data_IF_382161935481
#
_entry.id   IF_382161935481
#
_cell.length_a   1.000
_cell.length_b   1.000
_cell.length_c   1.000
_cell.angle_alpha   90.00
_cell.angle_beta   90.00
_cell.angle_gamma   90.00
#
_symmetry.space_group_name_H-M   'P 1'
#
loop_
_entity.id
_entity.type
_entity.pdbx_description
1 polymer ?
#
# COMPACT_ATOMS: atom_id res chain seq x y z
N UNK A 1 22.81 8.21 71.56
CA UNK A 1 22.71 9.47 71.12
C UNK A 1 22.41 9.44 69.18
N UNK A 2 21.20 9.77 68.80
CA UNK A 2 19.92 9.82 69.31
C UNK A 2 19.00 9.15 68.32
N UNK A 3 17.72 8.85 69.07
CA UNK A 3 16.69 8.35 67.96
C UNK A 3 15.54 9.73 67.67
N UNK A 4 15.17 9.93 66.29
CA UNK A 4 14.10 10.74 66.17
C UNK A 4 12.46 9.91 66.42
N UNK A 5 11.52 10.20 67.13
CA UNK A 5 10.37 9.68 67.92
C UNK A 5 9.41 10.35 66.22
N UNK A 6 7.62 9.61 66.56
CA UNK A 6 6.59 9.94 65.13
C UNK A 6 6.31 10.65 65.79
N UNK A 7 5.86 11.23 64.12
CA UNK A 7 4.58 12.63 63.99
C UNK A 7 3.38 12.01 64.05
N UNK A 8 2.30 12.68 64.52
CA UNK A 8 0.77 11.95 64.66
C UNK A 8 0.05 12.69 63.65
N UNK A 9 -0.62 11.68 62.88
CA UNK A 9 -1.92 12.10 62.66
C UNK A 9 -2.96 13.76 62.67
N UNK A 10 -3.10 14.08 61.17
CA UNK A 10 -4.18 14.53 60.86
C UNK A 10 -4.91 14.12 59.48
N UNK A 11 -5.97 13.97 58.75
CA UNK A 11 -6.93 14.12 59.17
C UNK A 11 -7.61 14.24 57.84
N UNK A 12 -8.63 14.07 57.07
CA UNK A 12 -9.69 14.87 56.30
C UNK A 12 -9.73 14.45 54.71
N UNK A 13 -10.61 13.51 54.56
CA UNK A 13 -11.56 13.44 53.54
C UNK A 13 -11.58 12.51 52.48
N UNK A 14 -12.43 11.33 52.60
CA UNK A 14 -13.05 10.44 51.57
C UNK A 14 -14.12 11.35 50.59
N UNK A 15 -13.77 10.89 49.56
CA UNK A 15 -14.14 11.62 48.15
C UNK A 15 -14.35 10.30 47.37
N UNK A 16 -15.42 9.65 47.23
CA UNK A 16 -15.77 8.46 46.65
C UNK A 16 -16.00 9.06 44.94
N UNK A 17 -15.22 8.46 44.25
CA UNK A 17 -15.17 8.23 42.83
C UNK A 17 -16.49 7.12 42.50
N UNK A 18 -17.85 7.62 42.20
CA UNK A 18 -18.47 6.60 41.02
C UNK A 18 -18.04 6.14 39.61
N UNK A 19 -17.41 4.99 39.91
CA UNK A 19 -17.56 4.97 38.04
C UNK A 19 -18.40 3.31 37.66
N UNK A 20 -19.28 3.93 36.49
CA UNK A 20 -19.97 3.18 36.14
C UNK A 20 -19.73 2.61 35.05
N UNK A 21 -20.16 1.28 35.03
CA UNK A 21 -19.77 0.84 33.79
C UNK A 21 -20.46 0.88 32.45
N UNK A 22 -20.47 0.76 31.05
CA UNK A 22 -21.14 0.66 30.47
C UNK A 22 -21.81 -0.86 30.18
N UNK A 23 -23.62 -0.50 30.10
CA UNK A 23 -24.24 -2.06 29.83
C UNK A 23 -24.43 -1.87 28.07
N UNK A 24 -24.40 -3.10 27.99
CA UNK A 24 -24.32 -4.10 26.46
C UNK A 24 -26.37 -4.52 26.98
N UNK A 25 -26.50 -3.93 25.41
CA UNK A 25 -27.82 -4.56 25.15
C UNK A 25 -27.58 -5.26 24.01
N UNK A 26 -28.21 -6.54 24.41
CA UNK A 26 -28.59 -7.57 22.76
C UNK A 26 -30.29 -7.14 22.07
N UNK A 27 -30.02 -7.41 21.17
CA UNK A 27 -31.64 -7.46 20.29
C UNK A 27 -32.70 -7.58 20.78
N UNK A 28 -33.63 -6.70 20.51
CA UNK A 28 -35.29 -6.92 20.11
C UNK A 28 -35.39 -6.60 18.56
N UNK A 29 -36.06 -7.59 17.62
CA UNK A 29 -36.90 -7.29 16.41
C UNK A 29 -38.13 -6.13 16.32
N UNK A 30 -37.94 -5.47 15.71
CA UNK A 30 -39.30 -4.66 15.28
C UNK A 30 -39.84 -4.95 14.27
N UNK A 31 -41.11 -5.61 14.35
CA UNK A 31 -41.39 -5.82 13.02
C UNK A 31 -42.42 -4.54 12.80
N UNK A 32 -43.01 -4.51 11.55
CA UNK A 32 -43.71 -3.37 10.32
C UNK A 32 -45.05 -2.65 11.06
N UNK A 33 -45.41 -2.10 11.47
CA UNK A 33 -46.15 -1.08 11.97
C UNK A 33 -46.45 0.77 11.45
N UNK A 34 -46.72 0.42 10.08
CA UNK A 34 -48.32 1.63 9.75
C UNK A 34 -47.97 3.21 10.34
N UNK A 35 -47.63 3.89 9.25
CA UNK A 35 -48.15 5.41 9.06
C UNK A 35 -49.27 5.80 9.83
N UNK A 36 -49.00 6.72 11.02
CA UNK A 36 -49.65 7.73 11.47
C UNK A 36 -49.07 9.00 11.02
N UNK A 37 -49.62 9.97 10.18
CA UNK A 37 -49.12 11.18 9.97
C UNK A 37 -50.46 12.34 11.11
N UNK A 38 -49.48 12.97 12.21
CA UNK A 38 -49.97 13.93 12.84
C UNK A 38 -49.40 15.09 12.69
N UNK A 39 -50.27 16.14 12.11
CA UNK A 39 -50.17 17.70 12.07
C UNK A 39 -49.97 18.25 13.25
N UNK A 40 -48.41 18.45 13.77
CA UNK A 40 -49.09 19.82 14.74
C UNK A 40 -48.07 20.99 14.51
N UNK A 41 -49.15 22.35 14.99
CA UNK A 41 -48.83 23.36 14.25
C UNK A 41 -48.62 23.93 15.84
N UNK A 42 -46.95 24.25 15.60
CA UNK A 42 -46.41 25.30 16.89
C UNK A 42 -45.90 26.69 16.58
N UNK A 43 -46.66 27.62 16.78
CA UNK A 43 -46.17 28.96 16.66
C UNK A 43 -44.84 29.55 17.68
N UNK A 44 -44.24 29.76 16.45
CA UNK A 44 -42.75 30.70 17.23
C UNK A 44 -43.20 31.58 18.19
N UNK A 45 -42.43 30.91 19.47
CA UNK A 45 -42.55 32.01 20.34
C UNK A 45 -41.26 33.02 20.23
N UNK A 46 -41.24 34.61 20.39
CA UNK A 46 -40.32 36.23 20.20
C UNK A 46 -39.29 35.60 21.32
N UNK A 47 -38.21 35.82 21.17
CA UNK A 47 -36.75 35.74 21.45
C UNK A 47 -37.13 36.77 23.24
N UNK A 48 -36.84 37.15 24.17
CA UNK A 48 -36.11 37.72 25.39
C UNK A 48 -34.74 37.47 25.63
N UNK A 49 -34.01 38.06 25.54
CA UNK A 49 -32.99 37.85 26.41
C UNK A 49 -32.18 37.20 26.09
N UNK A 50 -30.91 38.10 25.25
CA UNK A 50 -29.12 38.06 25.11
C UNK A 50 -28.43 39.05 25.88
N UNK A 51 -27.65 38.85 26.70
CA UNK A 51 -26.89 39.70 27.74
C UNK A 51 -25.97 40.48 26.57
N UNK A 52 -25.86 41.91 26.56
CA UNK A 52 -25.22 42.76 25.93
C UNK A 52 -23.57 42.76 26.24
N UNK A 53 -22.67 41.54 26.34
CA UNK A 53 -21.52 41.57 26.52
C UNK A 53 -20.77 40.20 25.83
N UNK A 54 -21.47 40.57 24.27
CA UNK A 54 -20.58 39.72 23.49
C UNK A 54 -20.03 41.22 22.21
N UNK A 55 -19.85 42.03 22.85
CA UNK A 55 -19.51 43.13 22.11
C UNK A 55 -18.03 43.35 21.61
N UNK A 56 -16.92 42.83 23.05
CA UNK A 56 -15.62 42.79 23.28
C UNK A 56 -14.70 41.80 23.24
N UNK A 57 -14.79 40.99 22.39
CA UNK A 57 -14.05 39.68 21.72
C UNK A 57 -13.39 39.96 20.64
N UNK A 58 -12.12 40.44 20.38
CA UNK A 58 -10.95 40.35 19.01
C UNK A 58 -11.38 39.06 18.68
N UNK A 59 -12.22 38.69 17.39
CA UNK A 59 -12.72 37.56 16.29
C UNK A 59 -11.00 37.64 15.86
N UNK A 60 -9.76 37.07 16.29
CA UNK A 60 -8.34 37.03 15.35
C UNK A 60 -8.96 35.88 14.22
N UNK A 61 -9.92 36.19 13.37
CA UNK A 61 -9.75 35.79 12.18
C UNK A 61 -9.20 37.18 10.98
N UNK A 62 -7.92 36.45 11.31
CA UNK A 62 -6.59 36.93 10.08
C UNK A 62 -6.94 36.29 9.04
N UNK A 63 -8.13 36.76 8.63
CA UNK A 63 -7.89 36.76 6.50
C UNK A 63 -6.61 36.85 6.23
N UNK A 64 -6.17 35.81 6.16
CA UNK A 64 -4.75 35.85 5.30
C UNK A 64 -4.74 36.16 3.83
N UNK A 65 -4.77 37.86 3.10
CA UNK A 65 -4.95 37.77 1.84
C UNK A 65 -3.96 36.94 1.13
N UNK A 66 -4.86 36.09 0.81
CA UNK A 66 -3.50 35.62 -0.31
C UNK A 66 -3.17 36.71 -1.25
N UNK A 67 -2.55 36.81 -1.20
CA UNK A 67 -1.04 37.85 -1.95
C UNK A 67 -0.80 36.35 -2.92
N UNK A 68 -1.67 36.24 -3.92
CA UNK A 68 -1.45 35.85 -4.59
C UNK A 68 -0.03 36.36 -5.55
N UNK A 69 1.14 35.66 -4.83
CA UNK A 69 2.75 35.68 -5.50
C UNK A 69 2.20 35.75 -7.07
N UNK A 70 2.40 36.60 -8.28
CA UNK A 70 2.27 35.98 -9.22
C UNK A 70 3.51 34.89 -10.16
N UNK A 71 2.69 33.89 -10.03
CA UNK A 71 3.90 32.96 -10.66
C UNK A 71 4.03 33.04 -11.70
N UNK A 72 5.31 33.72 -12.07
CA UNK A 72 5.18 33.55 -13.41
C UNK A 72 4.68 32.36 -13.92
N UNK A 73 4.12 32.42 -14.77
CA UNK A 73 3.59 31.50 -15.55
C UNK A 73 4.84 30.26 -16.24
N UNK A 74 4.83 29.35 -15.46
CA UNK A 74 5.84 28.18 -15.62
C UNK A 74 4.66 27.44 -16.68
N UNK A 75 5.19 27.52 -17.60
CA UNK A 75 4.65 27.17 -19.37
C UNK A 75 5.02 25.41 -19.18
N UNK A 76 3.83 25.29 -18.48
CA UNK A 76 3.68 23.45 -18.83
C UNK A 76 3.64 23.32 -20.16
N UNK A 77 4.96 22.20 -20.28
CA UNK A 77 4.88 21.52 -22.04
C UNK A 77 3.84 20.80 -22.39
N UNK A 78 2.52 20.53 -21.42
CA UNK A 78 1.39 19.71 -21.42
C UNK A 78 0.12 20.15 -21.26
N UNK A 79 -0.06 21.56 -22.13
CA UNK A 79 -1.28 21.55 -22.74
C UNK A 79 -1.22 21.34 -24.64
N UNK A 80 -1.49 20.23 -24.52
CA UNK A 80 -1.51 19.18 -26.00
C UNK A 80 -2.91 19.31 -26.68
N UNK A 81 -3.20 20.71 -26.14
CA UNK A 81 -5.03 21.49 -27.06
C UNK A 81 -5.21 22.81 -26.94
N UNK A 82 -4.48 23.07 -27.72
CA UNK A 82 -4.89 24.38 -28.88
C UNK A 82 -3.55 24.75 -29.47
N UNK A 83 -3.63 24.34 -30.82
CA UNK A 83 -2.89 24.88 -31.98
C UNK A 83 -3.68 25.96 -32.59
N UNK A 84 -3.98 27.26 -31.82
CA UNK A 84 -4.50 28.19 -32.27
C UNK A 84 -3.34 29.51 -32.20
N UNK A 85 -2.47 29.47 -32.84
CA UNK A 85 -1.97 30.19 -33.40
C UNK A 85 -0.24 29.89 -34.68
N UNK A 86 -0.37 29.54 -35.54
CA UNK A 86 0.46 28.71 -36.15
C UNK A 86 2.01 29.80 -36.99
N UNK A 87 2.06 30.92 -35.94
CA UNK A 87 3.15 31.92 -36.46
C UNK A 87 4.09 31.39 -35.35
N UNK A 88 4.25 30.76 -34.49
CA UNK A 88 5.81 29.82 -33.96
C UNK A 88 5.52 28.72 -33.96
N UNK A 89 6.73 28.25 -35.40
CA UNK A 89 6.80 26.55 -35.29
C UNK A 89 8.31 26.48 -34.09
N UNK A 90 7.94 26.12 -33.07
CA UNK A 90 8.64 25.79 -32.07
C UNK A 90 9.02 24.33 -31.92
N UNK A 91 8.89 23.49 -33.26
CA UNK A 91 9.23 22.35 -33.50
C UNK A 91 11.11 22.53 -33.66
N UNK A 92 12.21 21.86 -33.30
CA UNK A 92 13.35 21.58 -33.56
C UNK A 92 13.42 20.95 -34.81
N UNK A 93 14.18 21.52 -35.73
CA UNK A 93 14.21 21.21 -37.38
C UNK A 93 15.02 20.24 -37.07
N UNK A 94 16.63 20.21 -36.39
CA UNK A 94 17.48 19.28 -36.07
C UNK A 94 16.80 17.96 -35.78
N UNK A 95 15.63 18.20 -34.64
CA UNK A 95 15.37 17.11 -34.16
C UNK A 95 14.69 16.05 -34.61
N UNK A 96 13.49 17.13 -35.77
CA UNK A 96 12.77 16.11 -37.10
C UNK A 96 13.43 15.82 -37.97
N UNK A 97 14.51 16.11 -38.87
CA UNK A 97 15.32 15.75 -39.39
C UNK A 97 16.22 14.55 -38.98
N UNK A 98 16.48 14.62 -38.04
CA UNK A 98 17.61 13.76 -37.01
C UNK A 98 16.59 12.22 -37.07
N UNK A 99 15.25 12.35 -36.64
CA UNK A 99 13.95 11.28 -36.40
C UNK A 99 13.95 10.88 -37.96
N UNK A 100 13.95 11.83 -38.82
CA UNK A 100 13.32 11.38 -40.10
C UNK A 100 14.28 10.31 -40.97
N UNK A 101 15.53 10.50 -40.96
CA UNK A 101 16.73 9.87 -41.14
C UNK A 101 16.72 8.81 -40.38
N UNK A 102 16.69 9.10 -39.01
CA UNK A 102 16.57 7.19 -38.34
C UNK A 102 15.26 6.74 -38.67
N UNK A 103 13.95 6.89 -38.92
CA UNK A 103 13.14 6.43 -39.28
C UNK A 103 13.27 5.80 -40.79
N UNK A 104 14.44 6.14 -41.85
CA UNK A 104 14.60 5.88 -43.18
C UNK A 104 15.46 4.62 -43.32
N UNK A 105 16.93 5.16 -42.30
CA UNK A 105 17.56 3.82 -41.37
C UNK A 105 17.29 2.85 -41.15
N UNK A 106 15.90 3.05 -40.22
CA UNK A 106 15.35 2.02 -39.71
C UNK A 106 14.11 0.89 -40.64
N UNK A 107 14.94 0.39 -41.87
CA UNK A 107 14.35 -0.38 -42.29
C UNK A 107 13.40 -1.07 -41.85
N UNK A 108 11.83 -1.91 -42.55
CA UNK A 108 10.64 -2.27 -42.19
C UNK A 108 10.85 -3.25 -41.46
N UNK A 109 12.00 -4.26 -41.16
CA UNK A 109 12.55 -5.03 -40.35
C UNK A 109 12.66 -5.09 -39.66
N UNK A 110 13.14 -4.16 -38.61
CA UNK A 110 14.28 -3.47 -37.67
C UNK A 110 13.49 -3.37 -36.63
N UNK A 111 12.37 -3.97 -36.09
CA UNK A 111 11.63 -3.57 -34.86
C UNK A 111 12.43 -3.39 -33.39
N UNK A 112 13.14 -4.67 -33.57
CA UNK A 112 13.85 -5.27 -32.26
C UNK A 112 15.37 -4.35 -31.74
N UNK A 113 15.66 -4.04 -33.42
CA UNK A 113 17.35 -3.40 -33.17
C UNK A 113 17.13 -2.04 -32.48
N UNK A 114 17.91 -2.36 -30.81
CA UNK A 114 18.55 -1.08 -30.31
C UNK A 114 19.31 -0.33 -31.48
N UNK A 115 19.18 1.00 -31.11
CA UNK A 115 19.41 2.37 -32.24
C UNK A 115 20.65 2.10 -31.70
N UNK A 116 21.82 1.82 -32.78
CA UNK A 116 23.32 2.00 -32.99
C UNK A 116 23.65 3.60 -32.46
N UNK A 117 24.01 3.78 -31.08
CA UNK A 117 24.46 5.34 -30.69
C UNK A 117 25.46 5.83 -31.82
N UNK A 118 24.78 6.95 -33.00
CA UNK A 118 25.99 7.28 -33.60
C UNK A 118 27.46 7.66 -33.17
N UNK A 119 28.25 6.96 -33.29
CA UNK A 119 29.99 7.26 -33.13
C UNK A 119 29.77 9.01 -33.03
N UNK A 120 29.52 9.76 -31.42
CA UNK A 120 29.80 11.11 -31.84
C UNK A 120 31.53 11.20 -32.46
N UNK A 121 31.66 12.13 -33.24
CA UNK A 121 33.29 12.83 -33.23
C UNK A 121 33.88 13.23 -32.29
N UNK A 122 34.33 12.74 -31.39
CA UNK A 122 34.79 13.31 -30.61
C UNK A 122 36.31 14.19 -30.56
N UNK A 123 35.75 15.63 -30.89
CA UNK A 123 37.28 16.33 -30.89
C UNK A 123 37.57 16.44 -29.96
N UNK A 124 38.95 16.11 -29.93
CA UNK A 124 40.06 15.54 -28.67
C UNK A 124 39.64 17.30 -28.14
N UNK A 125 39.85 17.45 -26.87
CA UNK A 125 40.24 18.65 -25.72
C UNK A 125 41.77 19.26 -25.92
N UNK A 126 41.20 20.22 -26.40
CA UNK A 126 42.76 21.00 -26.47
C UNK A 126 43.59 21.17 -25.47
N UNK A 127 45.02 19.98 -25.78
CA UNK A 127 45.78 19.99 -24.38
C UNK A 127 46.31 21.07 -24.15
N UNK A 128 46.08 22.19 -25.20
CA UNK A 128 46.82 23.52 -24.49
C UNK A 128 46.83 23.99 -23.05
N UNK A 129 47.89 24.67 -22.31
CA UNK A 129 48.18 25.10 -21.30
C UNK A 129 47.15 25.96 -20.36
N UNK A 130 46.51 26.53 -21.40
CA UNK A 130 45.24 27.38 -21.54
C UNK A 130 43.74 27.08 -21.73
N UNK A 131 43.80 25.63 -21.68
CA UNK A 131 42.66 25.12 -21.41
C UNK A 131 41.62 25.03 -20.60
N UNK A 132 40.58 25.11 -20.07
CA UNK A 132 39.90 24.61 -19.37
C UNK A 132 39.65 23.68 -18.59
N UNK A 133 39.87 22.15 -19.45
CA UNK A 133 39.46 20.86 -19.21
C UNK A 133 41.20 20.40 -19.00
N UNK A 134 41.93 20.64 -18.17
CA UNK A 134 43.23 19.79 -17.98
C UNK A 134 42.65 19.37 -16.35
N UNK A 135 43.44 18.41 -16.38
CA UNK A 135 43.31 17.31 -14.97
C UNK A 135 43.40 17.92 -13.86
N UNK A 136 44.33 18.84 -14.02
CA UNK A 136 44.77 19.60 -12.73
C UNK A 136 43.92 20.73 -12.01
N UNK A 137 42.79 21.38 -13.08
CA UNK A 137 42.26 22.27 -12.83
C UNK A 137 40.19 21.25 -12.46
N UNK A 138 40.43 20.40 -12.92
CA UNK A 138 39.38 19.49 -12.93
C UNK A 138 39.21 18.86 -11.16
N UNK A 139 40.34 17.84 -11.21
CA UNK A 139 40.39 17.26 -9.66
C UNK A 139 41.27 18.02 -8.78
N UNK A 140 40.63 18.81 -7.82
CA UNK A 140 41.27 19.24 -6.67
C UNK A 140 42.48 18.38 -6.05
N UNK A 141 43.75 18.77 -5.91
CA UNK A 141 45.14 18.25 -5.87
C UNK A 141 45.67 17.13 -6.93
N UNK A 142 45.34 17.10 -7.81
CA UNK A 142 45.93 16.70 -8.94
C UNK A 142 46.90 17.41 -9.50
N UNK A 143 48.21 16.50 -9.64
CA UNK A 143 49.36 17.46 -10.10
C UNK A 143 50.14 16.38 -11.05
N UNK A 144 50.28 16.91 -12.30
CA UNK A 144 51.42 16.11 -13.48
C UNK A 144 52.64 15.15 -12.79
N UNK A 145 53.34 15.35 -11.99
CA UNK A 145 54.56 15.01 -11.23
C UNK A 145 54.33 13.96 -10.41
N UNK A 146 52.64 13.79 -9.90
CA UNK A 146 52.72 12.86 -9.05
C UNK A 146 52.88 11.02 -9.70
N UNK A 147 53.23 10.13 -8.41
CA UNK A 147 53.35 8.73 -9.04
C UNK A 147 51.82 7.99 -9.33
N UNK A 148 51.81 7.21 -10.29
CA UNK A 148 50.85 6.98 -11.12
C UNK A 148 49.70 6.18 -10.02
N UNK A 149 49.74 5.68 -8.75
CA UNK A 149 49.45 5.20 -7.77
C UNK A 149 48.52 6.54 -6.63
N UNK A 150 49.29 7.93 -6.79
CA UNK A 150 48.95 8.90 -5.99
C UNK A 150 47.98 9.33 -6.84
N UNK A 151 48.26 9.37 -8.24
CA UNK A 151 46.92 9.85 -8.95
C UNK A 151 45.84 9.28 -9.32
N UNK A 152 45.78 7.53 -8.91
CA UNK A 152 44.57 7.10 -9.11
C UNK A 152 43.70 7.60 -7.49
N UNK A 153 44.53 7.53 -6.83
CA UNK A 153 43.79 7.36 -5.32
C UNK A 153 43.33 9.21 -5.26
N UNK A 154 43.94 10.06 -5.64
CA UNK A 154 43.28 11.78 -5.91
C UNK A 154 42.21 11.29 -6.73
N UNK A 155 41.85 10.52 -8.22
CA UNK A 155 40.85 10.37 -8.87
C UNK A 155 39.52 9.82 -8.17
N UNK A 156 39.91 9.01 -7.66
CA UNK A 156 39.41 7.77 -6.74
C UNK A 156 38.24 8.55 -5.61
N UNK A 157 39.06 9.75 -5.01
CA UNK A 157 38.34 10.49 -4.27
C UNK A 157 37.97 11.07 -4.84
N UNK A 158 38.51 12.00 -5.72
CA UNK A 158 37.15 12.99 -6.84
C UNK A 158 36.07 12.20 -7.40
N UNK A 159 36.09 11.15 -7.64
CA UNK A 159 34.90 10.21 -8.04
C UNK A 159 33.91 9.79 -6.76
N UNK A 160 34.25 9.54 -5.82
CA UNK A 160 33.37 9.46 -4.49
C UNK A 160 32.79 11.05 -3.78
N UNK A 161 33.83 12.05 -4.07
CA UNK A 161 33.23 13.13 -4.17
C UNK A 161 31.97 13.80 -4.84
N UNK A 162 32.02 13.20 -6.18
CA UNK A 162 31.38 13.71 -7.29
C UNK A 162 29.73 12.76 -6.98
N UNK A 163 30.29 11.96 -6.70
CA UNK A 163 28.82 10.52 -6.40
C UNK A 163 28.62 10.97 -5.17
N UNK A 164 29.06 11.97 -4.24
CA UNK A 164 28.25 12.44 -2.83
C UNK A 164 27.38 13.31 -3.23
N UNK A 165 27.98 14.54 -3.87
CA UNK A 165 27.50 15.29 -4.54
C UNK A 165 26.14 15.44 -5.33
N UNK A 166 26.62 14.13 -6.36
CA UNK A 166 24.97 13.85 -6.99
C UNK A 166 23.95 12.89 -6.61
N UNK A 167 24.50 12.60 -4.79
CA UNK A 167 23.84 11.93 -4.46
C UNK A 167 22.84 12.88 -3.47
N UNK A 168 23.62 13.81 -3.01
CA UNK A 168 22.62 14.91 -2.31
C UNK A 168 21.75 15.87 -3.50
N UNK A 169 22.56 16.04 -4.95
CA UNK A 169 21.63 16.90 -5.46
C UNK A 169 19.93 15.89 -5.75
N UNK A 170 20.49 14.53 -6.06
CA UNK A 170 19.22 13.19 -6.38
C UNK A 170 18.52 13.58 -4.99
N UNK A 171 19.26 13.95 -3.83
CA UNK A 171 17.90 14.28 -2.39
C UNK A 171 17.40 14.97 -2.56
N UNK A 172 18.13 16.02 -2.41
CA UNK A 172 17.54 17.83 -3.10
C UNK A 172 16.37 17.69 -3.61
N UNK A 173 16.47 16.95 -5.17
CA UNK A 173 15.45 16.87 -6.13
C UNK A 173 14.07 15.80 -5.68
N UNK A 174 14.10 14.60 -4.91
CA UNK A 174 13.72 13.95 -4.24
C UNK A 174 12.77 14.08 -3.16
N UNK A 175 13.48 15.46 -2.12
CA UNK A 175 13.21 15.78 -1.33
C UNK A 175 12.04 17.00 -1.39
N UNK A 176 11.93 17.64 -2.72
CA UNK A 176 10.69 18.83 -2.90
C UNK A 176 9.59 17.55 -3.26
N UNK A 177 9.62 16.49 -3.89
CA UNK A 177 8.72 15.77 -4.19
C UNK A 177 7.73 14.92 -2.96
N UNK A 178 8.69 14.06 -2.01
CA UNK A 178 8.71 13.56 -0.99
C UNK A 178 7.90 14.12 0.23
N UNK A 179 8.96 15.29 0.04
CA UNK A 179 8.23 16.40 2.03
C UNK A 179 7.59 17.75 1.44
N UNK A 180 6.58 18.19 0.74
CA UNK A 180 6.22 18.80 0.43
C UNK A 180 5.83 19.94 1.07
N UNK A 181 5.90 19.58 2.57
CA UNK A 181 5.38 20.47 3.74
C UNK A 181 6.18 20.41 4.92
N UNK A 182 7.24 20.21 5.44
CA UNK A 182 8.52 19.92 6.18
C UNK A 182 7.59 20.36 7.53
N UNK A 183 7.15 21.53 7.25
CA UNK A 183 6.52 22.05 9.00
C UNK A 183 5.31 21.01 9.42
N UNK A 184 4.40 21.12 8.65
CA UNK A 184 3.32 19.68 9.19
C UNK A 184 3.91 18.50 9.42
N UNK A 185 4.86 17.64 8.25
CA UNK A 185 5.39 16.78 9.27
C UNK A 185 6.02 16.93 10.63
N UNK A 186 6.80 17.53 10.30
CA UNK A 186 7.53 17.87 11.96
C UNK A 186 6.52 18.03 13.26
N UNK A 187 5.32 18.70 12.85
CA UNK A 187 4.31 19.01 14.19
C UNK A 187 3.54 17.60 13.95
N UNK A 188 3.53 16.41 13.11
CA UNK A 188 3.43 15.32 13.40
C UNK A 188 3.94 14.51 14.22
N UNK A 189 5.90 14.55 13.57
CA UNK A 189 6.82 13.93 14.77
C UNK A 189 6.87 13.79 15.91
N UNK A 190 6.38 15.57 16.28
CA UNK A 190 6.54 15.88 17.91
C UNK A 190 5.27 15.08 18.20
N UNK A 191 4.23 14.95 18.03
CA UNK A 191 3.02 14.20 17.92
C UNK A 191 2.81 13.02 18.54
N UNK A 192 3.76 12.44 17.29
CA UNK A 192 3.82 11.00 17.68
C UNK A 192 5.07 10.81 18.55
N UNK A 193 6.22 11.02 18.68
CA UNK A 193 7.04 11.42 19.52
C UNK A 193 6.30 11.32 21.32
N UNK A 194 5.74 11.82 21.44
CA UNK A 194 5.21 12.51 22.60
C UNK A 194 3.86 11.23 23.09
N UNK A 195 3.58 11.40 21.58
CA UNK A 195 2.09 9.91 22.05
C UNK A 195 3.05 8.37 22.25
N UNK A 196 4.78 8.39 22.34
CA UNK A 196 5.62 7.03 21.99
C UNK A 196 5.96 7.16 24.19
N UNK A 197 6.05 8.62 24.22
CA UNK A 197 6.77 8.68 25.58
C UNK A 197 5.27 8.63 26.46
N UNK A 198 4.27 9.08 26.11
CA UNK A 198 3.08 8.59 27.31
C UNK A 198 2.35 7.42 27.09
N UNK A 199 3.17 6.26 26.50
CA UNK A 199 2.78 4.85 26.34
C UNK A 199 4.02 4.24 26.69
N UNK A 200 5.38 5.15 27.21
CA UNK A 200 6.64 4.38 28.17
C UNK A 200 6.99 3.22 26.88
N UNK A 201 6.97 3.70 25.65
CA UNK A 201 7.22 2.58 24.42
C UNK A 201 6.40 1.35 24.18
N UNK A 202 5.18 1.10 24.93
CA UNK A 202 4.49 0.39 24.50
C UNK A 202 3.77 0.17 23.45
N UNK A 203 4.00 -0.63 22.73
CA UNK A 203 3.27 -0.22 21.67
C UNK A 203 1.55 -1.49 21.38
N UNK A 204 0.88 -0.80 20.71
CA UNK A 204 -0.43 -1.25 20.14
C UNK A 204 -0.06 -2.47 19.45
N UNK A 205 -1.45 -3.23 19.55
CA UNK A 205 -1.22 -5.07 18.80
C UNK A 205 -1.15 -4.55 17.62
N UNK A 206 -2.20 -3.58 16.58
CA UNK A 206 -2.24 -3.01 15.60
C UNK A 206 -0.83 -2.68 14.83
N UNK A 207 -0.02 -1.75 16.06
CA UNK A 207 1.37 -1.28 15.59
C UNK A 207 2.26 -2.48 15.66
N UNK A 208 1.97 -3.53 16.36
CA UNK A 208 3.14 -4.84 16.62
C UNK A 208 2.91 -5.52 14.89
N UNK A 209 1.77 -5.68 14.79
CA UNK A 209 0.93 -6.39 13.70
C UNK A 209 1.60 -5.47 12.31
N UNK A 210 1.55 -4.48 11.98
CA UNK A 210 2.11 -3.54 10.90
C UNK A 210 3.56 -3.96 10.88
N UNK A 211 4.03 -3.87 11.84
CA UNK A 211 5.84 -4.04 12.11
C UNK A 211 6.57 -5.41 11.74
N UNK A 212 5.42 -6.51 11.84
CA UNK A 212 5.37 -7.57 11.58
C UNK A 212 5.32 -8.40 10.66
N UNK A 213 4.56 -8.34 9.86
CA UNK A 213 3.51 -8.68 9.17
C UNK A 213 3.05 -7.72 7.59
N UNK A 214 3.69 -8.35 6.37
CA UNK A 214 3.79 -7.63 5.50
C UNK A 214 1.90 -7.83 4.97
N UNK A 215 1.88 -6.60 4.42
CA UNK A 215 0.59 -6.15 3.91
C UNK A 215 0.94 -5.64 2.16
N UNK A 216 0.27 -5.76 1.35
CA UNK A 216 0.14 -5.08 0.07
C UNK A 216 -1.62 -4.68 -0.58
N UNK A 217 -1.47 -3.50 -1.09
CA UNK A 217 -2.92 -3.37 -0.66
C UNK A 217 -2.98 -2.89 -2.84
N UNK A 218 -3.18 -3.60 -3.51
CA UNK A 218 -3.47 -3.42 -4.89
C UNK A 218 -5.26 -3.02 -5.52
N UNK A 219 -4.67 -1.58 -6.22
CA UNK A 219 -6.38 -1.70 -6.79
C UNK A 219 -5.97 -1.66 -8.57
N UNK A 220 -7.28 -2.04 -9.08
CA UNK A 220 -6.91 -2.06 -10.93
C UNK A 220 -7.41 -0.68 -11.28
N UNK A 221 -6.93 -0.50 -12.20
CA UNK A 221 -7.79 0.38 -13.06
C UNK A 221 -8.93 0.37 -13.57
N UNK A 222 -10.30 0.86 -14.08
CA UNK A 222 -11.28 0.83 -13.96
C UNK A 222 -11.47 0.09 -15.59
N UNK A 223 -12.44 -0.91 -15.28
CA UNK A 223 -12.93 -2.18 -16.06
C UNK A 223 -14.55 -1.68 -16.53
N UNK A 224 -14.82 -1.86 -17.82
CA UNK A 224 -16.20 -1.66 -18.35
C UNK A 224 -17.08 -2.54 -17.99
N UNK A 225 -17.08 -2.62 -16.83
CA UNK A 225 -18.21 -4.11 -15.85
C UNK A 225 -18.60 -3.12 -14.79
N UNK A 226 -20.15 -4.64 -14.35
CA UNK A 226 -20.45 -4.11 -13.43
C UNK A 226 -20.05 -4.96 -12.16
N UNK A 227 -20.72 -3.72 -10.75
CA UNK A 227 -19.65 -3.96 -9.50
C UNK A 227 -20.51 -5.85 -9.56
N UNK A 228 -21.80 -5.85 -8.99
CA UNK A 228 -22.55 -7.65 -9.33
C UNK A 228 -21.74 -8.61 -10.22
N UNK A 229 -21.53 -8.02 -11.10
CA UNK A 229 -20.77 -8.91 -12.25
C UNK A 229 -19.34 -9.25 -12.16
N UNK A 230 -18.75 -8.37 -11.44
CA UNK A 230 -17.32 -8.74 -10.89
C UNK A 230 -16.99 -8.67 -9.55
N UNK A 231 -18.23 -8.65 -8.47
CA UNK A 231 -18.24 -9.26 -7.71
C UNK A 231 -18.32 -10.87 -6.97
N UNK A 232 -19.01 -11.05 -8.23
CA UNK A 232 -19.17 -12.55 -8.21
C UNK A 232 -18.01 -13.42 -8.66
N UNK A 233 -17.03 -12.84 -9.73
CA UNK A 233 -15.23 -13.61 -9.80
C UNK A 233 -14.56 -13.43 -8.44
N UNK A 234 -14.72 -11.94 -7.86
CA UNK A 234 -13.69 -11.53 -6.91
C UNK A 234 -13.82 -12.31 -5.35
N UNK A 235 -14.98 -12.24 -5.44
CA UNK A 235 -15.38 -13.43 -4.11
C UNK A 235 -14.92 -15.02 -3.91
N UNK A 236 -14.17 -15.26 -5.31
CA UNK A 236 -14.22 -16.73 -5.50
C UNK A 236 -12.93 -16.79 -5.07
N UNK A 237 -11.92 -15.19 -5.10
CA UNK A 237 -10.57 -15.49 -4.90
C UNK A 237 -10.29 -15.38 -3.41
N UNK A 238 -11.33 -14.77 -2.79
CA UNK A 238 -10.95 -14.50 -1.59
C UNK A 238 -10.49 -15.48 -0.66
N UNK A 239 -9.13 -15.76 0.00
CA UNK A 239 -8.98 -17.03 0.80
C UNK A 239 -8.47 -17.46 0.30
N UNK A 240 -8.07 -17.62 -0.75
CA UNK A 240 -6.75 -18.18 -1.81
C UNK A 240 -5.68 -17.95 -2.13
N UNK A 241 -4.71 -18.73 -2.26
CA UNK A 241 -3.62 -18.25 -2.93
C UNK A 241 -3.32 -17.25 -4.26
N UNK A 242 -2.55 -16.55 -4.04
CA UNK A 242 -2.54 -16.06 -5.19
C UNK A 242 -2.37 -16.96 -6.46
N UNK A 243 -1.31 -18.31 -6.30
CA UNK A 243 -0.83 -19.70 -7.30
C UNK A 243 -2.76 -20.18 -7.46
N UNK A 244 -3.44 -20.24 -6.32
CA UNK A 244 -4.49 -21.33 -6.74
C UNK A 244 -5.93 -20.10 -7.63
N UNK A 245 -5.89 -19.01 -7.00
CA UNK A 245 -6.83 -18.04 -7.72
C UNK A 245 -6.22 -17.48 -9.05
N UNK A 246 -4.87 -17.79 -9.76
CA UNK A 246 -4.98 -17.95 -10.86
C UNK A 246 -5.07 -18.77 -11.86
N UNK A 247 -4.69 -19.95 -11.27
CA UNK A 247 -5.49 -21.71 -11.62
C UNK A 247 -6.92 -21.21 -12.00
N UNK A 248 -7.64 -20.65 -10.90
CA UNK A 248 -9.37 -20.61 -10.55
C UNK A 248 -9.76 -19.61 -11.64
N UNK A 249 -8.80 -18.53 -11.90
CA UNK A 249 -9.57 -17.80 -13.07
C UNK A 249 -9.06 -18.43 -14.44
N UNK A 250 -8.13 -18.68 -14.60
CA UNK A 250 -7.76 -19.62 -16.34
C UNK A 250 -9.27 -20.54 -16.70
N UNK A 251 -9.65 -21.14 -15.60
CA UNK A 251 -10.79 -22.01 -16.35
C UNK A 251 -12.25 -21.25 -15.74
N UNK A 252 -12.12 -19.67 -15.82
CA UNK A 252 -13.21 -19.21 -15.49
C UNK A 252 -13.70 -19.03 -17.07
N UNK A 253 -15.00 -18.99 -16.98
CA UNK A 253 -15.89 -18.81 -18.49
C UNK A 253 -16.18 -17.43 -18.63
N UNK A 254 -15.84 -16.34 -17.65
CA UNK A 254 -16.38 -15.32 -17.08
C UNK A 254 -15.24 -14.02 -18.33
N UNK A 255 -15.44 -13.62 -19.09
CA UNK A 255 -15.02 -12.94 -19.52
C UNK A 255 -14.26 -11.65 -18.86
N UNK A 256 -14.32 -10.94 -17.81
CA UNK A 256 -13.54 -10.09 -16.76
C UNK A 256 -12.93 -11.01 -16.10
N UNK A 257 -12.48 -12.31 -15.97
CA UNK A 257 -11.41 -12.89 -15.33
C UNK A 257 -10.08 -13.07 -15.41
N UNK A 258 -9.96 -13.08 -17.13
CA UNK A 258 -8.99 -12.46 -17.33
C UNK A 258 -8.25 -11.11 -17.05
N UNK A 259 -8.88 -9.96 -17.21
CA UNK A 259 -8.47 -8.76 -16.47
C UNK A 259 -8.28 -8.48 -15.39
N UNK A 260 -8.89 -9.86 -14.49
CA UNK A 260 -8.70 -9.94 -12.86
C UNK A 260 -7.12 -11.11 -12.86
N UNK A 261 -6.91 -12.03 -14.05
CA UNK A 261 -5.71 -12.36 -13.79
C UNK A 261 -4.08 -11.43 -13.97
N UNK A 262 -4.65 -10.70 -15.34
CA UNK A 262 -3.67 -9.12 -15.56
C UNK A 262 -3.46 -8.29 -14.12
N UNK A 263 -4.64 -8.35 -13.70
CA UNK A 263 -3.93 -7.22 -12.24
C UNK A 263 -3.94 -8.23 -11.28
N UNK A 264 -4.20 -9.13 -11.04
CA UNK A 264 -3.78 -10.00 -10.36
C UNK A 264 -1.86 -10.53 -10.05
N UNK A 265 -1.48 -10.60 -11.37
CA UNK A 265 -0.03 -10.50 -12.14
C UNK A 265 0.73 -9.27 -11.28
N UNK A 266 -0.04 -8.32 -11.39
CA UNK A 266 0.18 -7.12 -11.23
C UNK A 266 0.63 -6.59 -9.79
N UNK A 267 -0.34 -7.57 -8.84
CA UNK A 267 -0.46 -7.31 -7.74
C UNK A 267 0.82 -7.75 -7.22
N UNK A 268 0.66 -9.33 -7.53
CA UNK A 268 2.00 -10.06 -7.15
C UNK A 268 3.43 -9.59 -7.51
N UNK A 269 3.50 -8.84 -8.25
CA UNK A 269 4.73 -8.14 -9.00
C UNK A 269 4.91 -7.07 -8.14
N UNK A 270 3.74 -6.01 -7.97
CA UNK A 270 4.18 -5.01 -6.80
C UNK A 270 4.36 -5.66 -5.35
N UNK A 271 3.82 -6.45 -5.27
CA UNK A 271 3.83 -7.49 -3.95
C UNK A 271 5.60 -7.67 -3.13
N UNK A 272 5.92 -8.34 -4.89
CA UNK A 272 7.39 -8.82 -4.33
C UNK A 272 8.21 -7.61 -4.59
N UNK A 273 8.18 -6.66 -5.21
CA UNK A 273 9.21 -5.66 -5.33
C UNK A 273 9.13 -4.27 -4.47
N UNK A 274 7.80 -3.92 -4.03
CA UNK A 274 8.00 -3.01 -3.05
C UNK A 274 7.60 -3.67 -1.83
N UNK A 275 7.30 -4.75 -1.48
CA UNK A 275 6.92 -5.34 -0.01
C UNK A 275 7.83 -6.17 0.08
N UNK A 276 8.40 -6.97 -0.62
CA UNK A 276 9.39 -8.14 -0.50
C UNK A 276 8.84 -9.11 -0.07
N UNK A 277 7.69 -9.29 -0.45
CA UNK A 277 6.96 -10.43 -0.40
C UNK A 277 7.10 -11.85 -0.72
N UNK A 278 6.87 -13.00 -0.16
CA UNK A 278 7.01 -14.38 -0.94
C UNK A 278 9.13 -14.56 -1.18
N UNK A 279 9.80 -13.68 -1.08
CA UNK A 279 11.28 -14.09 -0.87
C UNK A 279 12.12 -14.73 0.20
N UNK A 280 11.29 -15.09 1.11
CA UNK A 280 12.11 -15.87 1.93
C UNK A 280 12.32 -17.24 1.62
N UNK A 281 13.54 -17.71 1.51
CA UNK A 281 14.27 -18.94 0.93
C UNK A 281 14.29 -18.41 -0.53
N UNK A 282 15.00 -17.18 -1.20
CA UNK A 282 15.76 -16.90 -2.80
C UNK A 282 16.31 -17.67 -3.62
N UNK A 283 16.86 -18.64 -2.38
CA UNK A 283 17.73 -19.88 -2.95
C UNK A 283 16.90 -20.90 -3.26
N UNK A 284 15.91 -21.07 -2.68
CA UNK A 284 14.50 -22.31 -3.04
C UNK A 284 13.36 -21.75 -4.06
N UNK A 285 13.15 -20.70 -4.20
CA UNK A 285 12.18 -19.90 -5.04
C UNK A 285 13.13 -19.94 -6.67
N UNK A 286 14.53 -19.11 -6.83
CA UNK A 286 15.15 -19.22 -7.50
C UNK A 286 15.16 -20.36 -7.89
N UNK A 287 15.89 -21.92 -7.00
CA UNK A 287 16.27 -23.34 -7.63
C UNK A 287 14.37 -23.43 -8.21
N UNK A 288 13.37 -23.62 -7.61
CA UNK A 288 11.88 -23.69 -8.02
C UNK A 288 11.63 -22.96 -9.58
N UNK A 289 11.86 -21.91 -9.55
CA UNK A 289 11.63 -21.35 -10.94
C UNK A 289 12.98 -21.67 -12.14
N UNK A 290 14.07 -21.36 -11.51
CA UNK A 290 15.23 -22.20 -12.50
C UNK A 290 14.33 -23.95 -13.03
N UNK A 291 14.18 -24.58 -11.91
CA UNK A 291 13.97 -25.66 -12.40
C UNK A 291 12.39 -25.68 -13.15
N UNK A 292 11.44 -24.96 -12.49
CA UNK A 292 10.28 -24.92 -13.83
C UNK A 292 11.07 -24.22 -15.28
N UNK A 293 11.68 -23.68 -15.33
CA UNK A 293 12.28 -22.85 -16.70
C UNK A 293 13.51 -24.45 -17.39
N UNK A 294 14.21 -24.46 -16.99
CA UNK A 294 14.37 -25.73 -17.39
C UNK A 294 13.75 -27.26 -17.76
N UNK A 295 12.61 -27.21 -17.18
CA UNK A 295 11.81 -28.25 -17.76
C UNK A 295 10.79 -27.37 -18.38
N UNK A 296 10.57 -26.48 -19.06
CA UNK A 296 10.20 -25.81 -20.23
C UNK A 296 10.87 -25.73 -21.24
N UNK A 297 12.19 -25.83 -21.75
CA UNK A 297 13.06 -25.56 -22.31
C UNK A 297 13.93 -26.70 -23.06
N UNK A 298 13.29 -28.07 -22.15
CA UNK A 298 13.62 -29.52 -23.32
C UNK A 298 12.53 -29.97 -24.16
N UNK A 299 12.42 -29.52 -25.07
CA UNK A 299 11.40 -30.11 -25.76
C UNK A 299 11.18 -31.40 -25.97
N UNK A 300 11.09 -32.31 -24.70
CA UNK A 300 10.50 -33.66 -25.23
C UNK A 300 9.38 -33.48 -24.23
N UNK A 301 8.63 -33.75 -24.85
CA UNK A 301 7.14 -33.48 -23.73
C UNK A 301 7.83 -35.05 -22.13
N UNK A 302 7.92 -34.60 -21.72
CA UNK A 302 8.36 -35.71 -20.50
C UNK A 302 6.99 -36.21 -20.28
N UNK A 303 7.04 -37.86 -20.57
CA UNK A 303 6.85 -38.69 -20.86
C UNK A 303 5.70 -39.06 -19.26
N UNK A 304 4.78 -38.82 -18.96
CA UNK A 304 3.78 -39.05 -17.98
C UNK A 304 3.25 -40.01 -16.97
N UNK A 305 4.74 -40.84 -17.44
CA UNK A 305 4.33 -42.01 -16.70
C UNK A 305 5.72 -43.32 -16.30
N UNK A 306 7.08 -41.90 -15.89
CA UNK A 306 8.12 -42.35 -15.61
C UNK A 306 7.74 -42.43 -13.63
N UNK A 307 7.62 -43.28 -12.89
CA UNK A 307 7.51 -44.04 -11.77
C UNK A 307 8.45 -44.18 -11.08
N UNK A 308 9.69 -43.94 -11.65
CA UNK A 308 11.08 -43.94 -10.38
C UNK A 308 11.72 -42.75 -10.67
N UNK A 309 10.93 -42.07 -9.62
CA UNK A 309 12.33 -40.63 -8.96
C UNK A 309 13.16 -41.13 -8.56
N UNK A 310 14.30 -40.64 -9.11
CA UNK A 310 15.85 -41.63 -9.05
C UNK A 310 15.50 -41.11 -6.90
N UNK A 311 16.30 -41.70 -6.26
CA UNK A 311 17.14 -42.20 -5.00
C UNK A 311 17.20 -40.79 -4.80
N UNK A 312 17.78 -40.18 -5.38
CA UNK A 312 18.17 -38.81 -5.06
C UNK A 312 17.48 -37.40 -5.34
N UNK A 313 16.66 -37.57 -6.37
CA UNK A 313 15.11 -36.74 -6.29
C UNK A 313 14.62 -36.98 -5.18
N UNK A 314 14.16 -38.05 -4.58
CA UNK A 314 13.35 -38.11 -3.21
C UNK A 314 14.16 -37.95 -1.87
N UNK A 315 15.78 -38.02 -2.12
CA UNK A 315 16.65 -37.72 -0.72
C UNK A 315 16.68 -36.18 -0.86
N UNK A 316 16.34 -35.35 -1.88
CA UNK A 316 16.28 -33.84 -2.02
C UNK A 316 14.78 -33.21 -1.81
N UNK A 317 14.29 -33.95 -2.26
CA UNK A 317 12.54 -33.67 -1.63
C UNK A 317 12.20 -34.04 -0.18
N UNK A 318 13.22 -34.99 0.16
CA UNK A 318 13.13 -35.37 1.96
C UNK A 318 13.96 -34.18 2.75
N UNK A 319 15.18 -33.38 2.11
CA UNK A 319 15.55 -32.56 2.71
C UNK A 319 15.10 -31.41 2.85
N UNK A 320 14.54 -31.04 1.64
CA UNK A 320 13.62 -29.68 1.18
C UNK A 320 12.14 -29.96 2.14
N UNK A 321 11.95 -31.11 3.02
CA UNK A 321 10.89 -31.14 3.32
C UNK A 321 10.78 -30.91 5.04
N UNK A 322 12.29 -30.61 5.56
CA UNK A 322 12.59 -29.85 6.70
C UNK A 322 11.73 -28.75 7.10
N UNK A 323 11.07 -28.21 6.18
CA UNK A 323 10.49 -26.46 6.62
C UNK A 323 9.39 -27.37 7.34
N UNK A 324 9.21 -26.67 8.28
CA UNK A 324 7.57 -26.99 9.76
C UNK A 324 6.55 -26.76 8.92
N UNK A 325 5.91 -27.88 8.17
CA UNK A 325 4.88 -28.33 8.17
C UNK A 325 3.77 -27.92 9.02
N UNK A 326 3.18 -26.91 8.76
CA UNK A 326 1.73 -26.01 9.87
C UNK A 326 0.54 -26.26 9.19
N UNK A 327 -0.27 -27.23 9.85
CA UNK A 327 -1.48 -27.56 10.20
C UNK A 327 -2.17 -26.42 10.49
N UNK A 328 -3.02 -24.74 9.70
CA UNK A 328 -3.15 -23.89 10.36
C UNK A 328 -5.02 -23.97 10.24
N UNK A 329 -5.60 -23.34 10.85
CA UNK A 329 -6.68 -23.77 10.89
C UNK A 329 -7.45 -22.02 9.94
N UNK A 330 -8.38 -21.72 9.29
CA UNK A 330 -8.47 -20.93 8.95
C UNK A 330 -9.90 -20.04 9.66
N UNK A 331 -10.06 -19.06 9.33
CA UNK A 331 -11.29 -18.37 9.94
C UNK A 331 -12.66 -18.90 9.68
N UNK A 332 -12.76 -19.83 8.42
CA UNK A 332 -13.99 -19.88 7.70
C UNK A 332 -14.37 -22.09 8.52
N UNK A 333 -13.28 -22.17 9.03
CA UNK A 333 -13.30 -23.66 10.16
C UNK A 333 -12.21 -24.51 8.82
N UNK A 334 -11.68 -24.66 7.73
CA UNK A 334 -11.18 -25.67 6.70
C UNK A 334 -10.01 -25.32 7.51
N UNK A 335 -9.71 -26.78 7.44
CA UNK A 335 -8.06 -26.91 7.54
C UNK A 335 -7.46 -26.59 6.59
N UNK A 336 -6.25 -25.84 6.69
CA UNK A 336 -5.16 -25.49 5.45
C UNK A 336 -3.86 -26.39 6.11
N UNK A 337 -2.92 -26.86 4.97
CA UNK A 337 -1.72 -27.15 5.21
C UNK A 337 -0.79 -26.04 4.82
N UNK A 338 -0.01 -25.63 5.48
CA UNK A 338 0.89 -24.16 5.02
C UNK A 338 2.43 -25.02 5.05
N UNK A 339 3.43 -24.54 4.01
CA UNK A 339 4.24 -25.39 3.68
C UNK A 339 5.15 -24.46 3.57
N UNK A 340 4.99 -22.79 2.94
CA UNK A 340 5.79 -21.86 3.44
C UNK A 340 5.63 -20.94 3.96
N UNK A 341 5.69 -19.88 5.17
CA UNK A 341 5.11 -18.52 5.45
C UNK A 341 4.61 -17.90 5.22
N UNK A 342 6.24 -17.56 4.20
CA UNK A 342 5.85 -16.57 3.08
C UNK A 342 5.46 -15.96 1.92
N UNK A 343 4.70 -17.15 1.84
CA UNK A 343 3.25 -18.15 0.36
C UNK A 343 2.45 -16.41 0.38
N UNK A 344 2.41 -15.96 -0.43
CA UNK A 344 1.36 -14.96 -0.67
C UNK A 344 -0.30 -15.21 -0.81
N UNK A 345 -0.88 -15.19 0.14
CA UNK A 345 -2.47 -15.02 -0.19
C UNK A 345 -4.04 -13.78 -0.42
N UNK A 346 -4.67 -14.23 -0.75
CA UNK A 346 -5.49 -13.00 -0.81
C UNK A 346 -6.39 -12.93 0.38
N UNK A 347 -5.93 -11.95 1.06
CA UNK A 347 -6.87 -12.10 2.35
C UNK A 347 -7.98 -11.67 2.36
N UNK A 348 -8.23 -9.98 1.52
CA UNK A 348 -9.63 -9.54 1.23
C UNK A 348 -9.28 -9.19 -0.08
N UNK A 349 -10.52 -9.07 -0.98
CA UNK A 349 -10.68 -9.08 -1.97
C UNK A 349 -12.47 -8.67 -2.41
N UNK A 350 -12.29 -6.92 -2.82
CA UNK A 350 -13.61 -6.14 -3.20
C UNK A 350 -13.31 -5.75 -4.29
N UNK A 351 -14.92 -4.99 -4.60
CA UNK A 351 -14.97 -4.42 -5.94
C UNK A 351 -15.71 -2.85 -5.49
N UNK A 352 -15.32 -1.92 -6.05
CA UNK A 352 -15.17 -0.22 -6.12
C UNK A 352 -15.95 0.15 -7.39
N UNK A 353 -16.81 0.91 -7.14
CA UNK A 353 -17.50 1.34 -8.48
C UNK A 353 -16.38 2.89 -9.29
N UNK A 354 -16.70 2.93 -10.46
CA UNK A 354 -15.91 3.69 -10.89
C UNK A 354 -16.71 4.80 -11.70
N UNK A 355 -16.42 5.80 -12.12
CA UNK A 355 -17.29 6.12 -13.27
C UNK A 355 -18.37 5.46 -14.12
N UNK A 356 -19.49 6.68 -14.42
CA UNK A 356 -20.45 5.69 -15.00
C UNK A 356 -21.35 7.18 -15.71
N UNK A 357 -22.00 6.66 -16.68
CA UNK A 357 -22.32 7.39 -17.66
C UNK A 357 -23.70 7.19 -18.24
N UNK A 358 -24.86 8.02 -18.51
CA UNK A 358 -26.00 7.62 -18.93
C UNK A 358 -26.33 7.81 -20.37
N UNK A 359 -26.77 6.47 -21.05
CA UNK A 359 -27.58 6.86 -22.64
C UNK A 359 -29.31 7.13 -22.34
N UNK A 360 -29.99 7.67 -22.99
CA UNK A 360 -31.62 7.48 -23.57
C UNK A 360 -31.65 6.24 -24.02
N UNK A 361 -33.08 5.43 -23.34
CA UNK A 361 -33.25 4.26 -24.13
C UNK A 361 -34.49 4.62 -24.12
N UNK A 362 -35.11 4.83 -25.48
CA UNK A 362 -36.43 4.91 -26.26
C UNK A 362 -37.32 4.01 -26.33
N UNK A 363 -38.69 3.58 -25.57
CA UNK A 363 -39.21 2.47 -25.28
C UNK A 363 -40.70 3.18 -25.94
N UNK A 364 -41.90 2.32 -26.24
CA UNK A 364 -43.00 2.45 -26.41
C UNK A 364 -43.74 3.68 -26.14
N UNK A 365 -44.46 4.50 -26.39
CA UNK A 365 -45.54 5.67 -26.58
C UNK A 365 -44.99 6.16 -25.47
N UNK A 366 -43.65 7.33 -25.98
CA UNK A 366 -43.20 7.91 -25.64
C UNK A 366 -42.35 8.17 -24.31
N UNK A 367 -42.36 7.04 -24.01
CA UNK A 367 -41.17 6.65 -22.68
C UNK A 367 -39.49 6.49 -23.05
N UNK A 368 -38.85 7.30 -22.06
CA UNK A 368 -37.39 7.64 -21.77
C UNK A 368 -37.30 7.14 -21.14
N UNK A 369 -36.57 5.90 -20.67
CA UNK A 369 -35.48 5.54 -19.46
C UNK A 369 -34.05 5.62 -19.92
N UNK A 370 -33.06 5.74 -18.86
CA UNK A 370 -32.17 6.35 -18.80
C UNK A 370 -31.05 5.31 -18.67
N UNK A 371 -30.48 4.23 -19.82
CA UNK A 371 -29.26 2.85 -19.61
C UNK A 371 -28.14 3.78 -18.76
N UNK A 372 -27.70 3.08 -17.67
CA UNK A 372 -26.53 3.69 -17.00
C UNK A 372 -24.85 2.47 -17.17
N UNK A 373 -24.49 3.07 -18.51
CA UNK A 373 -23.22 2.48 -18.49
C UNK A 373 -21.78 2.47 -17.33
N UNK A 374 -21.79 1.69 -16.70
CA UNK A 374 -21.28 1.77 -15.30
C UNK A 374 -19.47 0.93 -15.75
N UNK A 375 -18.56 1.70 -15.12
CA UNK A 375 -17.04 0.87 -14.90
C UNK A 375 -16.72 0.71 -13.53
N UNK A 376 -16.01 -0.40 -13.12
CA UNK A 376 -15.65 -0.68 -11.79
C UNK A 376 -13.82 -0.66 -11.88
N UNK A 377 -13.50 -0.89 -10.50
CA UNK A 377 -12.13 -1.23 -10.34
C UNK A 377 -12.36 -2.57 -8.89
N UNK A 378 -11.42 -3.09 -9.21
CA UNK A 378 -11.33 -4.46 -8.17
C UNK A 378 -9.80 -4.02 -7.58
N UNK A 379 -10.28 -4.51 -5.82
CA UNK A 379 -8.83 -4.19 -4.90
C UNK A 379 -8.74 -5.19 -4.13
N UNK A 380 -7.48 -5.75 -4.31
CA UNK A 380 -6.84 -6.98 -3.53
C UNK A 380 -5.86 -6.63 -2.29
N UNK A 381 -6.53 -7.20 -1.13
CA UNK A 381 -5.09 -6.95 0.10
C UNK A 381 -4.56 -8.33 0.41
N UNK A 382 -3.46 -8.16 -0.29
CA UNK A 382 -2.39 -9.85 -0.14
C UNK A 382 -1.31 -9.52 1.04
N UNK A 383 -1.01 -10.57 1.52
CA UNK A 383 -0.87 -10.44 2.97
C UNK A 383 0.15 -12.39 2.86
N UNK A 384 1.01 -12.64 3.32
CA UNK A 384 1.79 -13.60 3.71
C UNK A 384 1.06 -14.69 4.43
N UNK A 385 0.64 -16.13 4.07
CA UNK A 385 0.61 -17.20 5.24
C UNK A 385 0.76 -16.98 6.69
N UNK A 386 2.41 -16.14 7.21
CA UNK A 386 2.45 -16.08 8.29
C UNK A 386 1.61 -15.23 8.88
N UNK A 387 0.80 -14.28 8.85
CA UNK A 387 -0.57 -14.09 9.25
C UNK A 387 -1.87 -15.05 9.78
N UNK A 388 -1.59 -16.28 8.61
CA UNK A 388 -3.18 -17.21 9.10
C UNK A 388 -2.57 -17.86 10.21
N UNK A 389 -1.39 -18.02 10.18
CA UNK A 389 -0.44 -18.66 11.51
C UNK A 389 -0.94 -18.36 12.49
N UNK A 390 -0.66 -17.17 12.72
CA UNK A 390 -1.15 -16.35 14.02
C UNK A 390 -2.30 -16.50 14.14
N UNK A 391 -3.49 -16.19 12.98
CA UNK A 391 -4.75 -16.20 13.18
C UNK A 391 -4.86 -17.20 13.90
N UNK A 392 -4.59 -18.54 13.35
CA UNK A 392 -4.66 -20.15 14.02
C UNK A 392 -4.28 -20.21 15.42
N UNK A 393 -2.97 -19.46 15.73
CA UNK A 393 -2.72 -20.05 17.35
C UNK A 393 -3.48 -18.98 18.17
N UNK A 394 -3.98 -17.50 17.23
CA UNK A 394 -5.07 -16.75 18.03
C UNK A 394 -6.21 -17.43 18.33
N UNK A 395 -6.45 -18.20 17.10
CA UNK A 395 -8.25 -18.86 17.59
C UNK A 395 -7.58 -20.15 18.45
N UNK A 396 -7.24 -20.77 18.67
CA UNK A 396 -6.63 -21.86 19.54
C UNK A 396 -6.41 -21.32 20.90
N UNK A 397 -5.37 -20.23 20.94
CA UNK A 397 -5.74 -19.48 22.44
C UNK A 397 -6.91 -19.24 22.70
N UNK A 398 -7.73 -18.52 22.22
CA UNK A 398 -8.87 -18.36 21.89
C UNK A 398 -9.94 -19.31 22.96
N UNK A 399 -9.91 -20.35 22.11
CA UNK A 399 -10.48 -21.64 22.56
C UNK A 399 -10.21 -22.54 24.10
N UNK A 400 -8.83 -22.37 24.36
CA UNK A 400 -8.11 -23.03 25.61
C UNK A 400 -8.61 -22.16 26.43
N UNK A 401 -8.57 -20.34 26.26
CA UNK A 401 -9.19 -20.02 27.33
C UNK A 401 -10.90 -19.26 27.11
N UNK A 402 -11.73 -20.35 26.74
CA UNK A 402 -12.94 -20.33 26.45
C UNK A 402 -13.05 -21.45 27.87
N UNK A 403 -13.89 -21.49 28.81
CA UNK A 403 -14.35 -21.84 30.15
C UNK A 403 -14.93 -22.76 29.57
N UNK A 404 -14.35 -24.18 30.62
CA UNK A 404 -15.02 -25.55 29.59
C UNK A 404 -16.96 -25.14 30.19
N UNK A 405 -17.67 -26.16 29.74
CA UNK A 405 -19.15 -26.29 29.76
C UNK A 405 -19.12 -27.29 31.56
N UNK A 406 -19.81 -26.74 32.23
CA UNK A 406 -19.86 -27.53 33.65
C UNK A 406 -21.50 -27.16 33.41
N UNK A 407 -22.14 -28.66 34.02
CA UNK A 407 -23.54 -29.00 34.01
C UNK A 407 -24.71 -27.86 35.08
N UNK A 408 -24.01 -27.52 35.69
CA UNK A 408 -24.65 -26.87 37.10
C UNK A 408 -23.39 -25.40 37.15
N UNK A 409 -23.70 -24.11 36.01
CA UNK A 409 -22.87 -23.44 36.20
C UNK A 409 -22.93 -22.49 37.63
N UNK A 410 -22.06 -21.86 37.76
CA UNK A 410 -22.84 -20.99 39.31
C UNK A 410 -22.75 -19.56 38.70
N UNK A 411 -24.08 -19.39 38.39
CA UNK A 411 -24.10 -18.23 37.83
C UNK A 411 -24.97 -16.90 38.59
N UNK A 412 -24.32 -15.80 38.45
CA UNK A 412 -24.37 -14.64 39.43
C UNK A 412 -25.90 -14.02 39.98
N UNK A 413 -26.53 -14.24 40.82
CA UNK A 413 -27.95 -13.47 41.09
C UNK A 413 -27.71 -11.84 41.09
N UNK A 414 -28.01 -12.18 39.57
CA UNK A 414 -28.16 -10.30 38.99
C UNK A 414 -28.95 -9.50 39.97
N UNK A 415 -29.72 -9.95 40.45
CA UNK A 415 -30.66 -8.87 41.26
C UNK A 415 -29.94 -8.51 42.86
N UNK A 416 -30.44 -7.37 43.26
CA UNK A 416 -29.89 -6.88 44.65
C UNK A 416 -30.83 -6.73 45.13
N UNK A 417 -31.35 -7.23 46.79
CA UNK A 417 -32.39 -6.88 47.26
C UNK A 417 -31.85 -6.18 48.85
N UNK A 418 -31.98 -5.45 49.48
CA UNK A 418 -31.53 -4.81 50.76
C UNK A 418 -31.72 -5.63 51.86
N UNK A 419 -32.50 -6.94 51.68
CA UNK A 419 -32.25 -7.69 52.38
C UNK A 419 -32.28 -9.38 52.37
N UNK A 420 -31.68 -9.78 53.09
CA UNK A 420 -31.07 -11.75 52.68
C UNK A 420 -32.50 -12.48 52.85
N UNK A 421 -32.38 -13.16 51.52
CA UNK A 421 -34.18 -14.02 51.26
C UNK A 421 -33.51 -15.04 51.65
N UNK A 422 -32.40 -16.04 51.87
CA UNK A 422 -32.02 -17.22 52.65
C UNK A 422 -30.62 -16.90 53.31
#
# INVERSE_FOLDING_TARGET
MATPAPLALRGFRNLRISWEPPSVSHHQRRAIGVASIDMSTRIPSRRLGQSALAAFQPRSTHWTTRTSLPTTAQRSISSTFNPRNKEDDLRNPILESYLQKKELEGGANDKDAKPARPTLREGELSKHPSSLFLAEREIPGWRQNMTPEEQAQVKEQARLRKEAADREIARKLSDITLDPDARARRSLERKLVIAGVKRHGRMTKAQKLLRTERQSLYKSQALPTSVKKLQKVVNQLAGKTVSEALVQLRFSPKKIARDVIKGLEMAQNEAIVARGMGLQGEEAAVARWERQRQGTDAGRPRDLWDYKTSAEEQKAVKAAKTAKITKVELKDGSKKVVRDPSEIYIDQAWVGRGNSWKTPEFRARGKINLLTHRTTSFSFLLKEEKTRMRISEEIKKKRDNRKLWVALPDRPVTAQRQFCLW
#
